data_IF_114042030790
#
_entry.id   IF_114042030790
#
_cell.length_a   1.000
_cell.length_b   1.000
_cell.length_c   1.000
_cell.angle_alpha   90.00
_cell.angle_beta   90.00
_cell.angle_gamma   90.00
#
_symmetry.space_group_name_H-M   'P 1'
#
loop_
_entity.id
_entity.type
_entity.pdbx_description
1 polymer ?
#
# COMPACT_ATOMS: atom_id res chain seq x y z
N UNK A 1 0.58 -6.48 11.88
CA UNK A 1 1.91 -6.64 10.91
C UNK A 1 2.65 -8.34 11.34
N UNK A 2 1.87 -9.01 10.89
CA UNK A 2 2.30 -10.62 11.87
C UNK A 2 3.12 -11.36 10.76
N UNK A 3 3.14 -11.48 9.80
CA UNK A 3 3.62 -12.60 8.16
C UNK A 3 4.92 -12.53 7.84
N UNK A 4 5.59 -10.90 8.58
CA UNK A 4 6.89 -10.13 7.34
C UNK A 4 8.04 -10.40 8.46
N UNK A 5 7.47 -10.87 9.75
CA UNK A 5 8.98 -11.70 10.79
C UNK A 5 10.18 -12.57 10.06
N UNK A 6 9.32 -13.08 9.42
CA UNK A 6 10.34 -14.47 9.26
C UNK A 6 10.84 -14.42 7.74
N UNK A 7 10.44 -13.43 6.58
CA UNK A 7 11.30 -13.11 5.38
C UNK A 7 12.34 -12.01 5.43
N UNK A 8 13.45 -11.84 4.86
CA UNK A 8 14.40 -10.82 5.13
C UNK A 8 14.06 -10.14 5.47
N UNK A 9 15.01 -9.02 5.96
CA UNK A 9 14.59 -7.38 6.96
C UNK A 9 13.92 -6.97 5.72
N UNK A 10 12.96 -6.63 5.38
CA UNK A 10 11.53 -5.82 4.87
C UNK A 10 12.26 -4.36 5.40
N UNK A 11 12.48 -3.27 4.31
CA UNK A 11 12.89 -2.23 4.53
C UNK A 11 11.22 -1.66 4.24
N UNK A 12 10.76 -0.58 5.85
CA UNK A 12 9.24 0.30 5.38
C UNK A 12 9.44 1.35 5.44
N UNK A 13 8.96 2.10 3.85
CA UNK A 13 8.85 3.52 4.26
C UNK A 13 7.47 4.08 4.19
N UNK A 14 6.81 4.70 5.52
CA UNK A 14 5.70 5.36 5.90
C UNK A 14 5.44 6.47 5.82
N UNK A 15 4.24 7.00 5.58
CA UNK A 15 4.03 8.34 5.80
C UNK A 15 3.01 8.75 7.08
N UNK A 16 3.97 9.61 7.85
CA UNK A 16 3.12 9.48 9.05
C UNK A 16 2.33 10.95 9.16
N UNK A 17 1.07 11.22 10.42
CA UNK A 17 0.40 12.22 10.39
C UNK A 17 1.20 13.10 10.90
N UNK A 18 1.23 14.71 10.79
CA UNK A 18 2.06 15.95 10.91
C UNK A 18 1.71 16.28 12.48
N UNK A 19 0.36 15.45 13.32
CA UNK A 19 0.89 15.82 14.55
C UNK A 19 0.98 14.23 15.20
N UNK A 20 1.69 14.21 15.13
CA UNK A 20 2.31 12.90 15.69
C UNK A 20 3.42 12.87 17.04
N UNK A 21 3.41 12.21 18.18
CA UNK A 21 4.07 12.28 19.60
C UNK A 21 4.77 11.35 19.25
N UNK A 22 5.89 11.36 18.95
CA UNK A 22 7.37 9.96 19.29
C UNK A 22 7.87 10.32 20.65
N UNK A 23 8.62 9.46 20.64
CA UNK A 23 10.39 9.13 22.38
C UNK A 23 11.25 8.60 21.66
N UNK A 24 12.53 8.97 22.49
CA UNK A 24 13.49 9.05 21.88
C UNK A 24 13.83 7.38 23.01
N UNK A 25 14.90 6.70 23.08
CA UNK A 25 14.94 5.29 24.05
C UNK A 25 15.32 6.59 25.43
N UNK A 26 14.64 5.54 26.31
CA UNK A 26 14.77 6.01 28.08
C UNK A 26 16.40 5.97 27.97
N UNK A 27 16.95 6.75 28.92
CA UNK A 27 18.31 6.70 29.75
C UNK A 27 18.71 6.18 30.05
N UNK A 28 20.14 5.66 30.12
CA UNK A 28 20.66 4.38 31.22
C UNK A 28 19.65 4.28 32.80
N UNK A 29 18.98 2.85 32.97
CA UNK A 29 18.50 2.62 34.41
C UNK A 29 19.64 2.23 35.36
N UNK A 30 19.61 3.55 36.43
CA UNK A 30 20.06 3.33 37.80
C UNK A 30 19.66 3.19 38.78
N UNK A 31 18.37 2.64 39.09
CA UNK A 31 17.47 2.73 39.98
C UNK A 31 17.14 1.13 40.13
N UNK A 32 16.07 1.29 41.53
CA UNK A 32 15.49 -0.14 42.12
C UNK A 32 13.69 -0.45 41.67
N UNK A 33 13.26 1.16 41.02
CA UNK A 33 11.76 0.90 40.88
C UNK A 33 11.91 0.24 38.83
N UNK A 34 10.72 0.92 38.38
CA UNK A 34 10.58 0.17 36.92
C UNK A 34 11.42 1.20 36.10
N UNK A 35 11.76 -0.06 35.21
CA UNK A 35 12.76 1.54 34.17
C UNK A 35 11.58 2.23 33.31
N UNK A 36 12.15 3.49 33.05
CA UNK A 36 11.42 4.28 31.96
C UNK A 36 11.40 3.18 30.31
N UNK A 37 10.25 3.96 30.26
CA UNK A 37 10.02 3.26 28.45
C UNK A 37 10.50 4.17 27.14
N UNK A 38 10.65 5.05 28.10
CA UNK A 38 10.55 6.53 27.10
C UNK A 38 11.45 8.03 27.71
N UNK A 39 12.55 8.11 26.43
CA UNK A 39 13.26 9.25 26.58
C UNK A 39 12.44 10.96 26.33
N UNK A 40 13.19 11.37 25.43
CA UNK A 40 12.67 13.01 25.28
C UNK A 40 11.04 12.71 24.06
N UNK A 41 10.89 13.51 24.71
CA UNK A 41 9.60 13.77 23.82
C UNK A 41 9.48 14.51 22.17
N UNK A 42 9.61 14.15 21.77
CA UNK A 42 9.62 14.46 20.15
C UNK A 42 8.38 14.60 19.18
N UNK A 43 7.68 15.73 19.96
CA UNK A 43 6.29 16.89 18.88
C UNK A 43 6.26 17.21 17.43
N UNK A 44 5.71 16.49 16.38
CA UNK A 44 6.36 17.04 14.95
C UNK A 44 5.86 18.74 15.03
N UNK A 45 4.71 19.02 15.58
CA UNK A 45 4.04 20.18 15.72
C UNK A 45 5.24 21.38 16.07
N UNK A 46 5.82 20.92 17.11
CA UNK A 46 6.86 21.85 18.16
C UNK A 46 8.01 21.40 17.72
N UNK A 47 8.49 22.23 16.43
CA UNK A 47 10.37 22.36 16.26
C UNK A 47 11.01 22.42 17.51
N UNK A 48 10.81 23.04 18.94
CA UNK A 48 11.78 22.82 19.77
C UNK A 48 12.21 21.22 20.72
N UNK A 49 11.08 20.74 20.56
CA UNK A 49 11.46 19.29 20.70
C UNK A 49 12.47 18.30 19.53
N UNK A 50 13.01 19.01 19.10
CA UNK A 50 13.11 17.68 17.85
C UNK A 50 14.47 17.51 18.08
N UNK A 51 15.14 18.24 18.86
CA UNK A 51 17.13 18.47 19.17
C UNK A 51 17.45 18.53 17.46
N UNK A 52 19.26 17.85 18.08
CA UNK A 52 19.45 17.78 16.36
C UNK A 52 19.39 16.81 15.63
N UNK A 53 19.15 17.00 14.33
CA UNK A 53 18.95 15.77 13.09
C UNK A 53 20.35 14.88 13.22
N UNK A 54 20.03 14.05 12.84
CA UNK A 54 21.49 12.39 13.34
C UNK A 54 21.86 12.85 11.62
N UNK A 55 20.80 12.89 10.64
CA UNK A 55 21.04 13.12 9.40
C UNK A 55 20.41 14.39 8.72
N UNK A 56 21.56 15.68 8.03
CA UNK A 56 20.87 16.56 7.19
C UNK A 56 20.99 16.94 5.68
N UNK A 57 20.55 16.61 4.67
CA UNK A 57 21.10 16.53 3.56
C UNK A 57 20.18 17.54 3.05
N UNK A 58 20.74 18.28 1.82
CA UNK A 58 20.11 18.77 0.88
C UNK A 58 20.14 18.15 -0.82
N UNK A 59 19.48 18.22 -1.71
CA UNK A 59 19.78 17.71 -2.56
C UNK A 59 18.68 18.47 -3.82
N UNK A 60 19.13 18.27 -5.43
CA UNK A 60 18.26 18.63 -6.30
C UNK A 60 17.71 17.35 -6.70
N UNK A 61 16.36 17.48 -6.52
CA UNK A 61 15.48 16.05 -7.37
C UNK A 61 14.97 16.60 -8.76
N UNK A 62 15.46 15.43 -9.53
CA UNK A 62 13.85 15.65 -10.54
C UNK A 62 12.89 16.22 -10.88
N UNK A 63 11.78 15.18 -9.71
CA UNK A 63 10.66 15.46 -9.95
C UNK A 63 10.46 15.98 -8.77
N UNK A 64 10.70 16.61 -8.31
CA UNK A 64 10.43 17.47 -6.72
C UNK A 64 11.06 18.58 -6.49
N UNK A 65 12.29 19.01 -7.13
CA UNK A 65 12.91 20.72 -7.26
C UNK A 65 14.14 20.30 -5.89
N UNK A 66 14.53 21.17 -5.39
CA UNK A 66 15.52 20.95 -4.42
C UNK A 66 14.79 20.52 -3.19
N UNK A 67 15.02 19.84 -1.94
CA UNK A 67 14.49 19.22 -1.36
C UNK A 67 15.82 18.91 -0.22
N UNK A 68 15.03 19.16 0.90
CA UNK A 68 15.99 18.78 2.51
C UNK A 68 15.03 17.65 3.14
N UNK A 69 16.02 17.08 3.55
CA UNK A 69 15.70 15.52 4.48
C UNK A 69 16.15 15.77 5.91
N UNK A 70 15.30 15.99 7.10
CA UNK A 70 15.83 15.78 8.51
C UNK A 70 15.83 14.55 8.89
N UNK A 71 16.52 13.60 9.55
CA UNK A 71 16.31 12.44 10.25
C UNK A 71 16.85 12.23 11.51
N UNK A 72 15.74 12.11 12.30
CA UNK A 72 16.18 11.71 13.93
C UNK A 72 15.91 9.74 13.68
N UNK A 73 16.87 9.71 14.15
CA UNK A 73 16.84 7.70 14.49
C UNK A 73 16.35 7.72 15.83
N UNK A 74 16.39 6.11 16.15
CA UNK A 74 15.43 5.31 17.41
C UNK A 74 14.69 6.18 17.88
N UNK A 75 13.49 6.34 17.54
CA UNK A 75 12.17 7.49 18.15
C UNK A 75 11.06 6.18 17.91
N UNK A 76 10.28 5.91 19.01
CA UNK A 76 9.19 5.28 18.63
C UNK A 76 7.85 5.78 19.20
N UNK A 77 6.66 5.55 19.05
CA UNK A 77 5.68 5.39 19.15
C UNK A 77 5.12 4.91 20.70
N UNK A 78 4.35 6.07 21.63
CA UNK A 78 4.12 5.51 23.31
C UNK A 78 3.58 4.13 23.46
N UNK A 79 2.50 3.71 22.16
CA UNK A 79 2.30 2.76 22.34
C UNK A 79 2.65 1.37 21.89
N UNK A 80 3.29 1.69 21.41
CA UNK A 80 4.83 0.86 20.90
C UNK A 80 6.49 1.01 20.73
N UNK A 81 6.86 0.80 22.18
CA UNK A 81 8.19 1.13 22.09
C UNK A 81 9.57 0.30 21.71
N UNK A 82 9.00 -1.30 21.58
CA UNK A 82 10.09 -1.78 20.96
C UNK A 82 10.19 -1.76 19.62
N UNK A 83 9.47 -1.08 18.62
CA UNK A 83 9.48 -0.77 17.25
C UNK A 83 10.16 0.26 17.30
N UNK A 84 11.40 0.79 17.07
CA UNK A 84 12.45 1.53 16.90
C UNK A 84 12.60 2.37 15.60
N UNK A 85 12.04 3.39 14.94
CA UNK A 85 12.49 3.81 13.29
C UNK A 85 12.88 4.88 13.22
N UNK A 86 13.50 5.24 11.99
CA UNK A 86 13.95 6.97 11.50
C UNK A 86 12.81 7.55 11.52
N UNK A 87 12.64 8.79 11.94
CA UNK A 87 11.98 9.61 11.50
C UNK A 87 12.53 10.90 11.02
N UNK A 88 11.54 11.04 9.42
CA UNK A 88 12.12 11.97 8.46
C UNK A 88 11.18 13.11 8.18
N UNK A 89 11.81 14.37 8.23
CA UNK A 89 10.84 15.42 7.86
C UNK A 89 11.32 15.61 6.79
N UNK A 90 10.39 15.79 5.76
CA UNK A 90 10.84 16.27 4.23
C UNK A 90 10.01 17.55 3.67
N UNK A 91 11.38 18.32 2.97
CA UNK A 91 10.67 19.62 2.72
C UNK A 91 11.35 19.78 0.83
N UNK A 92 10.23 20.00 0.64
CA UNK A 92 10.69 19.51 -1.17
C UNK A 92 10.34 20.88 -2.12
N UNK A 93 11.06 21.14 -3.27
CA UNK A 93 10.86 22.64 -3.93
C UNK A 93 11.29 24.03 -3.22
N UNK A 94 12.37 24.01 -2.03
CA UNK A 94 12.79 24.98 -1.59
C UNK A 94 13.04 26.08 -2.20
N UNK A 95 13.39 25.91 -3.73
CA UNK A 95 13.36 27.22 -4.39
C UNK A 95 12.38 28.09 -4.94
N UNK A 96 11.06 27.37 -4.60
CA UNK A 96 9.66 28.32 -4.43
C UNK A 96 9.53 28.97 -3.17
N UNK A 97 8.79 30.48 -3.66
CA UNK A 97 8.23 31.03 -2.57
C UNK A 97 7.39 30.33 -2.12
N UNK A 98 5.85 30.28 -2.90
CA UNK A 98 5.15 29.38 -2.15
C UNK A 98 5.66 28.01 -2.10
N UNK A 99 6.10 27.22 -0.89
CA UNK A 99 6.32 26.02 -0.40
C UNK A 99 5.12 24.84 -0.28
N UNK A 100 5.20 23.86 -0.68
CA UNK A 100 4.01 22.31 -0.17
C UNK A 100 4.47 22.45 0.99
N UNK A 101 3.56 22.18 1.66
CA UNK A 101 3.43 21.54 3.25
C UNK A 101 4.41 20.52 3.83
N UNK A 102 5.48 20.53 4.58
CA UNK A 102 6.32 19.50 4.63
C UNK A 102 5.77 18.15 5.13
N UNK A 103 6.19 17.10 4.74
CA UNK A 103 5.85 15.99 5.30
C UNK A 103 6.94 15.28 6.02
N UNK A 104 5.76 14.25 7.05
CA UNK A 104 6.70 13.19 7.71
C UNK A 104 6.67 11.80 7.36
N UNK A 105 7.95 11.33 7.35
CA UNK A 105 8.10 9.75 6.88
C UNK A 105 8.57 8.27 7.93
N UNK A 106 8.30 7.73 8.11
CA UNK A 106 9.01 7.13 9.33
C UNK A 106 9.48 6.01 8.17
N UNK A 107 10.79 5.35 8.58
CA UNK A 107 11.72 4.11 7.72
C UNK A 107 12.24 3.33 8.86
N UNK A 108 11.25 2.01 8.67
CA UNK A 108 11.64 0.91 10.00
C UNK A 108 12.73 0.01 8.53
N UNK A 109 14.05 -0.16 8.85
CA UNK A 109 14.60 -1.44 8.23
C UNK A 109 16.17 -1.49 8.44
N UNK A 110 17.36 -1.85 7.48
CA UNK A 110 18.51 -1.32 8.25
C UNK A 110 19.23 0.08 8.38
N UNK A 111 19.84 -0.24 9.01
CA UNK A 111 20.91 1.29 9.33
C UNK A 111 21.64 1.56 8.81
N UNK A 112 22.00 0.59 7.91
CA UNK A 112 22.90 0.79 6.41
C UNK A 112 22.53 1.54 5.76
N UNK A 113 21.15 2.23 5.16
CA UNK A 113 20.05 3.18 4.42
C UNK A 113 20.38 4.72 4.87
N UNK A 114 20.09 5.39 4.21
CA UNK A 114 20.38 7.16 4.14
C UNK A 114 18.91 7.19 4.54
N UNK A 115 18.81 8.69 5.23
CA UNK A 115 17.69 9.02 4.75
C UNK A 115 16.82 9.55 3.40
N UNK A 116 18.19 9.56 2.53
CA UNK A 116 17.91 9.92 1.03
C UNK A 116 17.16 9.16 0.07
N UNK A 117 17.82 7.30 0.80
CA UNK A 117 17.23 6.36 0.12
C UNK A 117 15.99 5.93 0.12
N UNK A 118 16.06 6.10 1.95
CA UNK A 118 14.22 6.12 2.72
C UNK A 118 13.44 7.13 1.50
N UNK A 119 13.63 8.32 1.38
CA UNK A 119 13.21 9.40 0.52
C UNK A 119 12.45 8.53 -0.61
N UNK A 120 14.12 8.24 -1.71
CA UNK A 120 13.67 8.06 -2.66
C UNK A 120 13.17 6.86 -3.42
N UNK A 121 12.77 5.84 -2.16
CA UNK A 121 12.28 4.74 -1.96
C UNK A 121 10.57 4.81 -1.71
N UNK A 122 10.49 6.39 -1.38
CA UNK A 122 8.91 6.66 -1.12
C UNK A 122 7.94 6.71 -2.11
N UNK A 123 8.73 7.05 -3.50
CA UNK A 123 8.41 7.27 -4.57
C UNK A 123 7.82 6.03 -5.25
N UNK A 124 8.39 4.78 -4.72
CA UNK A 124 7.16 3.67 -5.35
C UNK A 124 5.78 3.40 -4.75
N UNK A 125 5.60 4.17 -3.77
CA UNK A 125 4.41 3.66 -3.28
C UNK A 125 3.50 4.62 -4.61
N UNK A 126 3.88 5.38 -5.24
CA UNK A 126 2.55 5.83 -6.25
C UNK A 126 2.08 5.09 -6.87
N UNK A 127 2.84 4.08 -7.81
CA UNK A 127 2.01 3.27 -8.16
C UNK A 127 1.08 1.66 -7.81
N UNK A 128 1.02 1.98 -6.35
CA UNK A 128 0.19 0.62 -5.99
C UNK A 128 -1.31 1.57 -5.69
N UNK A 129 -1.35 2.51 -5.99
CA UNK A 129 -3.26 2.72 -5.96
C UNK A 129 -3.79 3.00 -7.23
N UNK A 130 -3.01 3.16 -8.31
CA UNK A 130 -3.31 2.84 -9.91
C UNK A 130 -3.86 2.10 -10.07
N UNK A 131 -2.68 0.79 -9.71
CA UNK A 131 -2.45 -0.63 -9.93
C UNK A 131 -3.86 -1.25 -9.01
N UNK A 132 -4.19 -0.54 -8.17
CA UNK A 132 -5.16 -1.31 -7.21
C UNK A 132 -6.59 -0.57 -8.23
N UNK A 133 -6.40 0.56 -8.71
CA UNK A 133 -7.81 1.14 -9.10
C UNK A 133 -8.09 0.59 -10.59
N UNK A 134 -6.49 0.06 -11.30
CA UNK A 134 -6.78 -0.76 -12.96
C UNK A 134 -7.50 -2.45 -12.42
N UNK A 135 -6.89 -3.08 -11.34
CA UNK A 135 -7.31 -4.35 -11.21
C UNK A 135 -9.09 -4.54 -10.69
N UNK A 136 -9.68 -3.71 -9.87
CA UNK A 136 -11.10 -3.47 -9.92
C UNK A 136 -11.40 -2.86 -11.14
N UNK A 137 -11.31 -2.02 -11.91
CA UNK A 137 -12.26 -1.03 -12.88
C UNK A 137 -11.63 -1.89 -14.32
N UNK A 138 -10.47 -2.71 -14.54
CA UNK A 138 -10.77 -3.14 -15.63
C UNK A 138 -10.47 -4.90 -15.69
N UNK A 139 -10.17 -5.26 -14.33
CA UNK A 139 -9.69 -6.66 -13.90
C UNK A 139 -10.96 -7.30 -13.70
N UNK A 140 -11.81 -6.18 -13.41
CA UNK A 140 -13.12 -6.40 -12.50
C UNK A 140 -12.99 -7.52 -10.97
N UNK A 141 -11.90 -6.85 -10.46
CA UNK A 141 -11.68 -7.58 -9.24
C UNK A 141 -13.20 -7.73 -8.43
N UNK A 142 -13.98 -6.46 -8.11
CA UNK A 142 -14.78 -6.71 -7.16
C UNK A 142 -16.19 -7.03 -7.85
N UNK A 143 -16.10 -7.28 -8.87
CA UNK A 143 -17.43 -7.55 -9.51
C UNK A 143 -17.86 -8.74 -9.38
N UNK A 144 -17.62 -9.79 -9.20
CA UNK A 144 -18.08 -10.85 -8.48
C UNK A 144 -18.88 -11.34 -7.52
N UNK A 145 -20.12 -11.52 -7.15
CA UNK A 145 -20.77 -11.96 -5.73
C UNK A 145 -20.40 -13.30 -5.41
N UNK A 146 -19.43 -13.20 -5.23
CA UNK A 146 -18.41 -15.04 -4.82
C UNK A 146 -19.27 -15.05 -3.12
N UNK A 147 -19.89 -16.41 -2.92
CA UNK A 147 -20.26 -16.74 -1.23
C UNK A 147 -19.75 -17.48 -0.19
N UNK A 148 -18.27 -17.79 -1.13
CA UNK A 148 -17.29 -18.60 -0.31
C UNK A 148 -16.06 -17.32 -0.05
N UNK A 149 -15.57 -17.81 1.14
CA UNK A 149 -13.59 -16.98 1.29
C UNK A 149 -13.02 -17.48 0.05
N UNK A 150 -13.03 -18.97 -0.07
CA UNK A 150 -11.80 -19.49 -1.21
C UNK A 150 -11.74 -19.03 -2.66
N UNK A 151 -13.03 -18.83 -2.75
CA UNK A 151 -13.46 -18.31 -4.47
C UNK A 151 -13.02 -16.60 -4.34
N UNK A 152 -13.00 -16.12 -3.69
CA UNK A 152 -12.80 -14.83 -3.49
C UNK A 152 -11.58 -14.76 -3.72
N UNK A 153 -10.78 -15.69 -2.75
CA UNK A 153 -9.17 -15.89 -2.69
C UNK A 153 -8.60 -16.38 -4.43
N UNK A 154 -9.07 -17.14 -4.46
CA UNK A 154 -9.25 -17.80 -6.11
C UNK A 154 -9.16 -16.57 -7.05
N UNK A 155 -10.38 -15.95 -7.31
CA UNK A 155 -10.60 -15.10 -7.80
C UNK A 155 -9.13 -13.56 -8.26
N UNK A 156 -8.89 -13.62 -6.69
CA UNK A 156 -7.77 -12.83 -5.98
C UNK A 156 -6.79 -12.74 -7.02
N UNK A 157 -6.26 -14.38 -6.87
CA UNK A 157 -5.35 -15.21 -7.73
C UNK A 157 -5.18 -15.00 -8.80
N UNK A 158 -6.41 -15.36 -9.70
CA UNK A 158 -7.01 -15.00 -11.28
C UNK A 158 -6.82 -13.72 -11.78
N UNK A 159 -6.77 -12.45 -11.07
CA UNK A 159 -7.20 -11.19 -11.38
C UNK A 159 -5.15 -10.54 -11.05
N UNK A 160 -4.30 -11.22 -10.33
CA UNK A 160 -3.07 -11.13 -10.17
C UNK A 160 -2.73 -11.91 -11.42
N UNK A 161 -2.66 -13.01 -11.69
CA UNK A 161 -2.31 -13.69 -13.23
C UNK A 161 -2.64 -13.13 -14.31
N UNK A 162 -3.55 -12.55 -14.53
CA UNK A 162 -3.92 -11.79 -15.81
C UNK A 162 -3.50 -10.09 -15.45
N UNK A 163 -2.88 -9.87 -14.68
CA UNK A 163 -2.39 -8.31 -14.35
C UNK A 163 -0.51 -8.55 -14.85
N UNK A 164 -0.24 -9.74 -14.46
CA UNK A 164 1.07 -9.74 -14.37
C UNK A 164 1.54 -10.71 -16.00
N UNK A 165 0.21 -11.04 -16.78
CA UNK A 165 0.19 -11.32 -18.07
C UNK A 165 0.25 -10.17 -18.90
N UNK A 166 -0.64 -9.17 -18.46
CA UNK A 166 -0.59 -7.67 -18.94
C UNK A 166 0.40 -7.40 -18.83
N UNK A 167 1.25 -7.18 -17.71
CA UNK A 167 2.91 -6.54 -18.00
C UNK A 167 3.83 -6.97 -18.61
N UNK A 168 3.80 -8.52 -18.52
CA UNK A 168 4.76 -9.49 -19.42
C UNK A 168 4.18 -8.53 -20.93
N UNK A 169 3.54 -8.72 -21.39
CA UNK A 169 2.68 -8.82 -22.79
C UNK A 169 2.65 -7.18 -23.23
N UNK A 170 3.20 -6.20 -22.53
CA UNK A 170 3.23 -4.95 -23.03
C UNK A 170 4.64 -4.92 -23.81
N UNK A 171 5.82 -5.77 -23.84
CA UNK A 171 6.63 -5.35 -25.18
C UNK A 171 6.42 -6.23 -26.22
N UNK A 172 5.29 -7.00 -26.77
CA UNK A 172 5.19 -7.69 -27.58
C UNK A 172 3.97 -7.38 -28.50
N UNK A 173 2.83 -7.05 -27.22
CA UNK A 173 1.74 -6.04 -27.82
C UNK A 173 1.87 -5.69 -29.10
N UNK A 174 1.31 -5.43 -29.63
CA UNK A 174 1.18 -4.31 -30.79
C UNK A 174 0.29 -3.35 -30.70
N UNK A 175 0.20 -2.31 -30.23
CA UNK A 175 -0.68 -0.99 -29.77
C UNK A 175 -1.95 -0.96 -31.18
N UNK A 176 -2.81 -0.49 -30.43
CA UNK A 176 -3.97 -0.64 -31.56
C UNK A 176 -4.88 0.73 -30.52
N UNK A 177 -4.85 1.72 -31.04
CA UNK A 177 -5.08 3.00 -30.62
C UNK A 177 -6.45 3.15 -31.21
N UNK A 178 -7.82 3.39 -30.65
CA UNK A 178 -9.03 4.15 -31.32
C UNK A 178 -8.66 5.31 -32.04
N UNK A 179 -9.38 5.29 -32.77
CA UNK A 179 -9.10 7.44 -33.93
C UNK A 179 -8.90 8.45 -33.34
N UNK A 180 -9.21 8.38 -31.76
CA UNK A 180 -8.99 9.61 -31.41
C UNK A 180 -8.56 9.40 -29.47
N UNK A 181 -7.02 8.31 -29.71
CA UNK A 181 -6.36 7.79 -29.36
C UNK A 181 -5.01 8.37 -29.69
N UNK A 182 -4.28 9.27 -28.69
CA UNK A 182 -2.89 9.64 -28.96
C UNK A 182 -2.17 8.30 -28.65
N UNK A 183 -1.17 8.62 -29.57
CA UNK A 183 -0.14 7.23 -30.31
C UNK A 183 0.71 7.30 -28.40
N UNK A 184 1.17 5.89 -28.43
CA UNK A 184 2.10 5.95 -27.23
C UNK A 184 3.41 5.27 -27.15
N UNK A 185 4.55 5.79 -26.86
CA UNK A 185 5.46 4.84 -26.83
C UNK A 185 6.03 3.75 -25.93
N UNK A 186 5.94 3.88 -24.41
CA UNK A 186 5.06 3.45 -23.75
C UNK A 186 3.77 2.64 -23.36
N UNK A 187 3.49 1.73 -23.34
CA UNK A 187 1.89 1.20 -23.24
C UNK A 187 1.71 1.46 -21.86
N UNK A 188 0.33 2.04 -21.83
CA UNK A 188 -0.40 1.74 -19.97
C UNK A 188 -1.22 0.37 -20.02
N UNK A 189 -1.16 -0.34 -18.95
CA UNK A 189 -1.85 -1.38 -18.71
C UNK A 189 -3.27 -1.48 -19.40
N UNK A 190 -3.87 -0.86 -19.58
CA UNK A 190 -5.08 -0.44 -20.62
C UNK A 190 -4.96 -0.38 -22.18
N UNK A 191 -3.94 0.30 -22.55
CA UNK A 191 -3.70 -0.27 -23.77
C UNK A 191 -2.95 -1.67 -24.05
N UNK A 192 -2.55 -2.57 -23.32
CA UNK A 192 -2.41 -3.45 -23.63
C UNK A 192 -2.95 -3.86 -23.11
N UNK A 193 -3.88 -4.39 -22.46
CA UNK A 193 -5.38 -5.17 -22.46
C UNK A 193 -6.37 -4.79 -24.03
N UNK A 194 -6.31 -3.67 -24.39
CA UNK A 194 -7.17 -3.36 -25.27
C UNK A 194 -6.40 -3.88 -26.69
N UNK A 195 -5.23 -4.48 -26.39
CA UNK A 195 -4.51 -5.25 -27.68
C UNK A 195 -4.45 -6.56 -27.40
N UNK A 196 -3.99 -7.28 -26.31
CA UNK A 196 -3.79 -8.42 -25.84
C UNK A 196 -4.70 -9.72 -26.73
N UNK A 197 -5.52 -9.39 -26.77
CA UNK A 197 -6.55 -10.51 -27.86
C UNK A 197 -5.91 -10.50 -29.02
N UNK A 198 -4.84 -10.01 -29.50
CA UNK A 198 -4.69 -10.61 -30.89
C UNK A 198 -3.69 -11.49 -30.90
N UNK A 199 -2.52 -11.11 -29.79
CA UNK A 199 -1.50 -12.18 -29.16
C UNK A 199 -2.35 -13.16 -28.55
N UNK A 200 -3.42 -13.17 -28.08
CA UNK A 200 -4.29 -14.81 -27.60
C UNK A 200 -4.91 -15.39 -29.01
N UNK A 201 -4.89 -14.71 -30.59
CA UNK A 201 -4.90 -15.33 -31.63
C UNK A 201 -3.73 -15.83 -32.12
N UNK A 202 -2.72 -15.30 -31.98
CA UNK A 202 -1.49 -16.24 -32.49
C UNK A 202 -1.12 -16.97 -31.94
N UNK A 203 -1.27 -17.18 -30.62
CA UNK A 203 -0.82 -18.07 -29.58
C UNK A 203 -1.54 -19.46 -30.01
N UNK A 204 -3.13 -19.03 -30.59
CA UNK A 204 -4.02 -20.01 -30.20
C UNK A 204 -4.18 -20.29 -28.46
N UNK A 205 -5.62 -21.36 -28.78
CA UNK A 205 -6.09 -21.80 -27.52
C UNK A 205 -5.31 -22.84 -26.70
N UNK A 206 -4.85 -22.95 -25.40
CA UNK A 206 -4.43 -24.48 -25.10
C UNK A 206 -5.49 -25.09 -24.67
N UNK A 207 -7.10 -24.56 -24.75
CA UNK A 207 -7.96 -25.13 -24.19
C UNK A 207 -8.97 -26.07 -25.12
N UNK A 208 -9.19 -27.21 -24.86
CA UNK A 208 -10.21 -28.30 -25.30
C UNK A 208 -11.14 -27.15 -25.98
N UNK A 209 -11.83 -27.86 -27.07
CA UNK A 209 -13.07 -27.15 -27.53
C UNK A 209 -14.15 -27.21 -26.25
N UNK A 210 -15.14 -26.16 -26.63
CA UNK A 210 -16.37 -26.00 -25.67
C UNK A 210 -17.44 -26.87 -25.62
N UNK A 211 -17.56 -27.33 -24.61
CA UNK A 211 -18.69 -28.68 -24.94
C UNK A 211 -20.16 -28.24 -25.47
N UNK A 212 -20.18 -28.32 -26.14
CA UNK A 212 -21.59 -28.01 -26.95
C UNK A 212 -22.53 -28.00 -26.00
N UNK A 213 -23.30 -26.65 -25.55
CA UNK A 213 -24.46 -26.96 -24.32
C UNK A 213 -25.24 -28.03 -24.65
N UNK A 214 -25.67 -29.52 -24.58
CA UNK A 214 -26.92 -29.91 -24.59
C UNK A 214 -27.86 -29.54 -23.93
N UNK A 215 -29.39 -29.69 -24.23
CA UNK A 215 -29.91 -29.89 -22.74
C UNK A 215 -29.20 -30.77 -21.76
N UNK A 216 -29.33 -29.77 -20.52
CA UNK A 216 -28.87 -30.53 -19.50
C UNK A 216 -30.39 -31.38 -18.98
N UNK A 217 -29.97 -32.91 -18.30
CA UNK A 217 -31.02 -33.88 -18.06
C UNK A 217 -31.72 -33.21 -16.74
N UNK A 218 -31.30 -31.66 -16.40
CA UNK A 218 -32.28 -31.12 -15.44
C UNK A 218 -31.69 -31.44 -14.15
N UNK A 219 -32.52 -31.08 -13.13
CA UNK A 219 -32.19 -32.08 -11.77
C UNK A 219 -32.87 -33.08 -11.25
N UNK A 220 -32.33 -34.22 -10.73
CA UNK A 220 -32.84 -35.87 -10.64
C UNK A 220 -34.22 -35.55 -10.22
N UNK A 221 -35.08 -36.48 -10.43
CA UNK A 221 -36.36 -35.99 -9.63
C UNK A 221 -36.14 -36.95 -8.44
N UNK A 222 -37.27 -36.52 -7.30
CA UNK A 222 -36.99 -37.14 -5.80
C UNK A 222 -35.42 -36.71 -5.24
N UNK A 223 -34.61 -36.05 -5.86
CA UNK A 223 -33.47 -35.54 -4.92
C UNK A 223 -34.11 -34.09 -4.58
N UNK A 224 -33.81 -33.78 -2.86
CA UNK A 224 -34.24 -32.34 -2.59
C UNK A 224 -33.24 -31.62 -3.22
N UNK A 225 -32.72 -30.14 -3.17
CA UNK A 225 -31.75 -29.64 -3.38
C UNK A 225 -31.13 -28.85 -2.38
N UNK A 226 -30.14 -28.99 -2.22
CA UNK A 226 -29.58 -28.60 -0.82
C UNK A 226 -29.60 -27.14 -1.21
N UNK A 227 -30.01 -26.38 -0.31
CA UNK A 227 -30.10 -24.81 0.10
C UNK A 227 -28.48 -24.23 0.83
N UNK A 228 -27.89 -23.21 0.01
CA UNK A 228 -27.16 -22.41 0.47
C UNK A 228 -27.06 -22.19 2.14
N UNK A 229 -26.31 -22.54 2.83
CA UNK A 229 -26.53 -21.82 4.07
C UNK A 229 -26.24 -21.19 4.12
N UNK A 230 -27.37 -19.59 4.93
CA UNK A 230 -27.49 -18.43 5.10
C UNK A 230 -27.24 -18.03 6.15
N UNK A 231 -25.93 -17.09 6.20
CA UNK A 231 -25.70 -16.27 8.03
C UNK A 231 -26.16 -15.50 7.88
N UNK A 232 -27.02 -14.75 9.28
CA UNK A 232 -27.45 -13.90 9.66
C UNK A 232 -26.72 -12.37 9.33
N UNK A 233 -27.29 -11.56 9.06
CA UNK A 233 -26.26 -9.80 8.56
C UNK A 233 -25.82 -9.73 10.16
N UNK A 234 -24.63 -9.62 10.34
CA UNK A 234 -24.02 -8.77 11.49
C UNK A 234 -24.52 -7.65 11.23
N UNK A 235 -25.23 -6.81 12.21
CA UNK A 235 -25.22 -5.93 12.62
C UNK A 235 -24.48 -5.18 13.35
N UNK A 236 -24.17 -4.12 12.80
CA UNK A 236 -23.17 -3.37 13.59
C UNK A 236 -23.96 -2.75 14.36
N UNK A 237 -23.93 -2.95 16.24
CA UNK A 237 -24.51 -1.85 16.62
C UNK A 237 -23.86 -0.32 17.07
N UNK A 238 -24.98 0.90 16.54
CA UNK A 238 -24.36 1.72 16.54
C UNK A 238 -23.99 2.13 17.94
N UNK A 239 -22.37 2.03 17.78
CA UNK A 239 -21.50 2.99 18.90
C UNK A 239 -22.35 3.80 19.79
N UNK A 240 -23.40 3.50 21.41
CA UNK A 240 -23.99 4.26 21.87
C UNK A 240 -22.17 5.59 22.56
N UNK A 241 -22.01 6.67 21.40
CA UNK A 241 -21.33 7.73 22.82
C UNK A 241 -21.70 7.88 23.96
N UNK A 242 -20.67 7.07 25.14
CA UNK A 242 -21.03 7.63 26.04
C UNK A 242 -20.14 8.79 26.27
N UNK A 243 -21.12 9.98 26.99
CA UNK A 243 -20.98 11.19 27.02
C UNK A 243 -19.98 10.95 28.20
N UNK A 244 -18.70 11.41 28.43
CA UNK A 244 -18.28 11.73 29.55
C UNK A 244 -18.60 13.01 29.97
N UNK A 245 -18.98 13.27 31.49
CA UNK A 245 -19.13 14.52 31.96
C UNK A 245 -17.57 15.23 32.16
N UNK A 246 -17.95 16.08 31.95
CA UNK A 246 -16.71 17.28 32.37
C UNK A 246 -16.31 17.24 33.54
N UNK A 247 -15.49 17.19 33.51
CA UNK A 247 -14.83 17.59 35.10
C UNK A 247 -14.95 18.94 35.12
N UNK A 248 -15.26 19.94 36.22
CA UNK A 248 -15.51 20.76 36.99
C UNK A 248 -13.77 21.56 37.07
#
# INVERSE_FOLDING_TARGET
MGPLRSVAPVAVVARLRCDRVLYGSPPAYSGWRRPHKHGDRFAFKDETTWGIADEDVTFQDERRGQVRLRGWHDLHMRQDADTSFTAIYVEVRLEREKRPQPIWLAYLGATAHTVREAWLWFDHRWPIEPSIRFRKQKLYWTLPNLQASTRCDCWTWLVEAAFWQLYLAREVVRDQPLPWQKPLTRLTPTRVLGSIGLLFAQIGSPTRPVQTRRNSPGWPTGKPRTRPQRFKPHRRDKKQHKNRPKPA
#
